data_IF_938680617314
#
_entry.id   IF_938680617314
#
_cell.length_a   1.000
_cell.length_b   1.000
_cell.length_c   1.000
_cell.angle_alpha   90.00
_cell.angle_beta   90.00
_cell.angle_gamma   90.00
#
_symmetry.space_group_name_H-M   'P 1'
#
loop_
_entity.id
_entity.type
_entity.pdbx_description
1 polymer ?
#
# COMPACT_ATOMS: atom_id res chain seq x y z
N UNK A 1 3.02 -17.10 -13.41
CA UNK A 1 4.10 -16.75 -12.47
C UNK A 1 3.03 -15.41 -12.19
N UNK A 2 2.80 -15.01 -10.75
CA UNK A 2 2.27 -13.92 -10.05
C UNK A 2 3.39 -12.88 -10.50
N UNK A 3 2.96 -11.77 -11.14
CA UNK A 3 4.12 -10.78 -11.46
C UNK A 3 4.20 -9.83 -9.84
N UNK A 4 5.61 -9.89 -10.16
CA UNK A 4 5.51 -8.78 -9.09
C UNK A 4 4.50 -7.43 -8.04
N UNK A 5 4.38 -6.98 -9.15
CA UNK A 5 2.74 -5.85 -8.91
C UNK A 5 1.45 -6.46 -8.29
N UNK A 6 1.59 -7.75 -8.60
CA UNK A 6 0.33 -8.34 -7.70
C UNK A 6 0.43 -8.79 -6.31
N UNK A 7 1.94 -9.31 -6.19
CA UNK A 7 2.70 -9.40 -4.62
C UNK A 7 2.49 -8.41 -4.06
N UNK A 8 3.21 -7.24 -4.52
CA UNK A 8 3.59 -5.84 -4.06
C UNK A 8 1.48 -5.50 -3.37
N UNK A 9 1.04 -5.09 -4.48
CA UNK A 9 -0.50 -5.20 -3.93
C UNK A 9 -1.36 -5.75 -2.60
N UNK A 10 -0.87 -7.29 -3.11
CA UNK A 10 -1.30 -8.08 -1.56
C UNK A 10 -0.63 -7.98 -0.60
N UNK A 11 0.56 -7.45 -0.45
CA UNK A 11 1.23 -7.09 0.58
C UNK A 11 0.60 -5.89 1.01
N UNK A 12 0.63 -4.46 0.37
CA UNK A 12 0.18 -3.21 0.60
C UNK A 12 -0.78 -3.24 1.36
N UNK A 13 -1.93 -3.69 0.45
CA UNK A 13 -3.41 -4.35 1.13
C UNK A 13 -3.35 -4.72 2.47
N UNK A 14 -2.65 -5.46 2.81
CA UNK A 14 -2.46 -6.00 4.30
C UNK A 14 -2.26 -5.31 5.70
N UNK A 15 -0.85 -4.30 4.90
CA UNK A 15 -0.85 -3.37 5.96
C UNK A 15 -1.89 -2.33 6.29
N UNK A 16 -2.34 -2.05 4.86
CA UNK A 16 -3.17 -0.90 4.92
C UNK A 16 -4.00 -1.22 5.89
N UNK A 17 -4.50 -2.66 5.92
CA UNK A 17 -5.75 -3.52 6.82
C UNK A 17 -5.21 -3.41 8.33
N UNK A 18 -4.45 -3.65 8.29
CA UNK A 18 -3.37 -3.78 9.60
C UNK A 18 -3.41 -2.38 10.38
N UNK A 19 -2.85 -1.21 9.54
CA UNK A 19 -2.47 0.10 10.18
C UNK A 19 -3.68 0.54 10.49
N UNK A 20 -4.68 0.43 9.50
CA UNK A 20 -7.02 0.70 9.82
C UNK A 20 -6.71 0.04 10.62
N UNK A 21 -7.10 -0.81 10.69
CA UNK A 21 -7.51 -1.91 12.19
C UNK A 21 -6.62 -1.28 13.78
N UNK A 22 -5.64 -1.15 13.51
CA UNK A 22 -4.64 -0.32 14.78
C UNK A 22 -5.10 0.90 15.24
N UNK A 23 -5.79 2.01 13.81
CA UNK A 23 -6.15 3.33 14.29
C UNK A 23 -7.87 3.08 14.92
N UNK A 24 -8.04 2.35 14.60
CA UNK A 24 -9.57 1.82 14.65
C UNK A 24 -9.72 1.53 16.16
N UNK A 25 -9.37 0.66 16.74
CA UNK A 25 -8.54 0.33 17.93
C UNK A 25 -8.19 1.12 19.19
N UNK A 26 -7.40 2.02 18.43
CA UNK A 26 -6.45 2.89 19.41
C UNK A 26 -7.61 4.22 19.55
N UNK A 27 -8.40 4.57 18.46
CA UNK A 27 -9.40 5.82 18.60
C UNK A 27 -10.80 5.38 19.03
N UNK A 28 -11.17 3.87 18.87
CA UNK A 28 -12.05 3.38 19.24
C UNK A 28 -11.93 3.50 21.29
N UNK A 29 -11.07 2.96 21.80
CA UNK A 29 -10.80 2.60 23.14
C UNK A 29 -10.33 4.08 23.86
N UNK A 30 -10.20 4.72 23.09
CA UNK A 30 -9.68 6.67 23.66
C UNK A 30 -11.15 7.13 23.89
N UNK A 31 -12.14 6.87 22.61
CA UNK A 31 -13.46 7.11 23.16
C UNK A 31 -14.27 6.59 23.80
N UNK A 32 -13.93 5.67 23.87
CA UNK A 32 -15.02 4.93 25.52
C UNK A 32 -13.65 4.78 26.84
N UNK A 33 -12.62 5.63 26.90
CA UNK A 33 -12.26 6.04 28.11
C UNK A 33 -13.08 7.58 28.35
N UNK A 34 -12.85 8.37 27.46
CA UNK A 34 -14.09 9.75 27.89
C UNK A 34 -15.11 8.95 27.65
N UNK A 35 -16.20 8.52 27.61
CA UNK A 35 -17.00 8.06 27.79
C UNK A 35 -17.52 7.85 29.75
N UNK A 36 -16.51 6.91 30.01
CA UNK A 36 -16.54 6.26 30.92
C UNK A 36 -16.25 7.52 32.00
N UNK A 37 -15.40 8.33 31.80
CA UNK A 37 -14.97 9.72 32.17
C UNK A 37 -16.54 10.10 33.27
N UNK A 38 -17.07 10.39 32.30
CA UNK A 38 -17.89 10.72 32.28
C UNK A 38 -18.22 12.78 31.94
N UNK A 39 -17.16 12.53 31.11
CA UNK A 39 -16.80 13.96 30.18
C UNK A 39 -17.20 13.82 28.88
N UNK A 40 -18.47 14.05 28.91
CA UNK A 40 -19.47 13.93 27.49
C UNK A 40 -18.63 14.68 26.64
N UNK A 41 -18.46 16.40 27.21
CA UNK A 41 -17.88 17.51 26.54
C UNK A 41 -16.51 16.89 25.62
N UNK A 42 -15.72 16.17 25.96
CA UNK A 42 -14.16 15.40 25.57
C UNK A 42 -14.54 14.85 24.35
N UNK A 43 -16.05 14.77 23.89
CA UNK A 43 -16.24 13.64 22.78
C UNK A 43 -16.53 14.53 21.70
N UNK A 44 -16.73 15.83 21.95
CA UNK A 44 -16.82 16.90 20.80
C UNK A 44 -15.15 17.45 20.31
N UNK A 45 -14.19 17.21 21.05
CA UNK A 45 -12.88 16.58 21.05
C UNK A 45 -12.65 15.85 20.07
N UNK A 46 -12.99 14.51 20.92
CA UNK A 46 -12.02 13.19 20.53
C UNK A 46 -12.22 13.01 19.44
N UNK A 47 -13.83 12.79 18.75
CA UNK A 47 -14.39 12.47 18.11
C UNK A 47 -14.20 13.27 16.24
N UNK A 48 -13.94 14.85 16.54
CA UNK A 48 -13.01 15.54 15.42
C UNK A 48 -11.59 14.68 14.79
N UNK A 49 -11.23 14.78 15.98
CA UNK A 49 -9.69 14.36 15.62
C UNK A 49 -9.69 12.90 15.32
N UNK A 50 -10.31 12.19 15.74
CA UNK A 50 -10.18 10.88 15.36
C UNK A 50 -10.80 10.23 14.10
N UNK A 51 -12.18 10.94 13.61
CA UNK A 51 -12.35 11.26 12.37
C UNK A 51 -11.13 11.44 11.25
N UNK A 52 -11.12 13.01 11.34
CA UNK A 52 -9.53 13.67 10.66
C UNK A 52 -8.35 13.05 10.86
N UNK A 53 -7.94 11.78 12.36
CA UNK A 53 -6.74 10.90 11.58
C UNK A 53 -7.01 9.67 10.90
N UNK A 54 -8.16 9.35 10.97
CA UNK A 54 -8.26 8.34 10.06
C UNK A 54 -8.27 8.37 8.61
N UNK A 55 -9.34 9.72 8.62
CA UNK A 55 -9.40 10.07 7.07
C UNK A 55 -8.07 10.29 6.69
N UNK A 56 -6.69 11.56 7.36
CA UNK A 56 -5.50 11.38 7.03
C UNK A 56 -4.47 10.14 6.62
N UNK A 57 -4.75 9.20 7.93
CA UNK A 57 -4.24 7.83 7.28
C UNK A 57 -4.46 6.89 6.54
N UNK A 58 -5.52 6.55 6.36
CA UNK A 58 -5.96 6.21 4.57
C UNK A 58 -5.86 6.79 3.74
N UNK A 59 -5.73 8.31 3.71
CA UNK A 59 -5.37 8.41 2.59
C UNK A 59 -3.81 8.59 2.36
N UNK A 60 -3.11 8.62 3.15
CA UNK A 60 -1.35 8.64 3.21
C UNK A 60 -1.05 7.30 2.85
N UNK A 61 -2.00 6.10 3.45
CA UNK A 61 -1.66 5.15 2.92
C UNK A 61 -2.45 4.21 1.44
N UNK A 62 -3.10 4.73 0.89
CA UNK A 62 -3.48 4.62 -0.41
C UNK A 62 -2.44 5.59 -1.05
N UNK A 63 -2.05 6.52 -0.77
CA UNK A 63 -0.78 7.61 -1.85
C UNK A 63 0.67 6.26 -1.36
N UNK A 64 0.89 5.97 -0.65
CA UNK A 64 2.23 5.69 -0.68
C UNK A 64 1.90 3.80 -1.71
N UNK A 65 0.83 2.91 -1.10
CA UNK A 65 0.25 2.02 -2.25
C UNK A 65 0.58 1.97 -3.18
N UNK A 66 -0.14 3.50 -3.80
CA UNK A 66 0.06 3.57 -5.77
C UNK A 66 0.87 3.70 -5.88
N UNK A 67 2.54 4.19 -5.34
CA UNK A 67 3.59 4.21 -5.62
C UNK A 67 4.40 2.77 -5.69
N UNK A 68 4.28 1.71 -4.51
CA UNK A 68 4.27 0.90 -4.51
C UNK A 68 4.61 -0.31 -5.76
N UNK A 69 3.21 -0.33 -6.33
CA UNK A 69 2.51 -0.97 -6.92
C UNK A 69 2.91 -0.33 -8.82
N UNK A 70 3.09 1.02 -8.72
CA UNK A 70 4.00 1.05 -9.44
C UNK A 70 5.66 1.31 -9.94
N UNK A 71 6.04 1.04 -8.86
CA UNK A 71 7.32 0.36 -8.74
C UNK A 71 7.09 -1.14 -9.55
N UNK A 72 6.37 -1.79 -8.71
CA UNK A 72 6.77 -3.33 -9.18
C UNK A 72 6.36 -3.47 -10.52
N UNK A 73 4.89 -2.91 -10.82
CA UNK A 73 4.95 -2.60 -12.53
C UNK A 73 5.72 -2.34 -13.12
N UNK A 74 7.07 -1.31 -13.29
CA UNK A 74 7.93 -1.14 -13.78
C UNK A 74 8.81 -1.98 -13.79
N UNK A 75 9.18 -2.73 -12.52
CA UNK A 75 10.05 -3.84 -12.46
C UNK A 75 9.94 -5.05 -13.26
N UNK A 76 8.22 -5.29 -13.20
CA UNK A 76 7.56 -6.63 -14.13
C UNK A 76 7.63 -6.11 -15.78
N UNK A 77 7.88 -4.57 -16.44
CA UNK A 77 8.20 -4.25 -17.44
C UNK A 77 9.53 -4.34 -17.83
N UNK A 78 10.59 -4.06 -17.01
CA UNK A 78 11.74 -4.09 -17.40
C UNK A 78 12.47 -5.66 -17.45
N UNK A 79 11.60 -6.57 -16.91
CA UNK A 79 12.06 -8.10 -17.01
C UNK A 79 11.80 -8.46 -18.05
N UNK A 80 10.39 -8.21 -18.61
CA UNK A 80 9.86 -8.39 -20.18
C UNK A 80 10.61 -7.92 -20.94
N UNK A 81 10.77 -6.98 -21.05
CA UNK A 81 12.09 -5.83 -22.27
C UNK A 81 13.62 -6.84 -22.17
N UNK A 82 14.16 -7.14 -21.25
CA UNK A 82 15.34 -8.11 -20.58
C UNK A 82 15.42 -9.30 -21.86
N UNK A 83 14.16 -9.47 -21.52
CA UNK A 83 14.13 -11.39 -21.92
C UNK A 83 14.02 -11.62 -23.87
N UNK A 84 13.47 -10.20 -23.98
CA UNK A 84 12.71 -9.56 -25.34
C UNK A 84 14.39 -9.58 -26.24
N UNK A 85 15.21 -8.66 -25.14
CA UNK A 85 16.67 -8.42 -25.80
C UNK A 85 17.11 -9.45 -25.69
N UNK A 86 17.16 -10.23 -24.93
CA UNK A 86 18.50 -11.67 -24.59
C UNK A 86 17.95 -12.35 -26.01
N UNK A 87 16.21 -12.78 -26.20
CA UNK A 87 15.84 -13.34 -27.33
C UNK A 87 16.41 -12.61 -28.43
N UNK A 88 16.46 -11.32 -29.16
CA UNK A 88 17.09 -10.96 -29.78
C UNK A 88 18.57 -11.25 -30.52
N UNK A 89 19.05 -10.96 -28.93
CA UNK A 89 20.79 -11.11 -29.04
C UNK A 89 21.16 -12.54 -29.51
N UNK A 90 20.50 -13.63 -29.00
CA UNK A 90 20.33 -15.01 -29.06
C UNK A 90 20.02 -14.96 -30.76
N UNK A 91 18.95 -14.27 -31.66
CA UNK A 91 18.91 -14.59 -32.56
C UNK A 91 19.66 -13.77 -34.00
N UNK A 92 20.34 -13.01 -33.17
CA UNK A 92 21.75 -11.79 -34.31
C UNK A 92 22.85 -12.71 -34.26
N UNK A 93 23.08 -13.30 -33.26
CA UNK A 93 24.24 -14.31 -32.95
C UNK A 93 24.27 -15.31 -34.34
N UNK A 94 23.02 -15.93 -34.10
CA UNK A 94 23.17 -16.81 -34.74
C UNK A 94 22.98 -16.60 -36.29
N UNK A 95 22.74 -15.18 -36.77
CA UNK A 95 22.61 -14.85 -37.96
C UNK A 95 24.12 -14.53 -38.49
N UNK A 96 24.62 -14.04 -37.63
CA UNK A 96 26.10 -13.14 -37.54
C UNK A 96 27.87 -14.59 -37.60
N UNK A 97 26.79 -16.45 -36.77
CA UNK A 97 27.72 -17.56 -36.94
C UNK A 97 27.53 -18.15 -38.37
N UNK A 98 26.98 -17.49 -39.65
CA UNK A 98 26.84 -17.64 -41.09
C UNK A 98 27.42 -17.13 -42.38
#
# INVERSE_FOLDING_TARGET
MDSQASKEKRVVSTIEKGVMFFMYALFGLMNIGVMLSGEFSGLFVTIPITVFSLGLTKWGLKWQNERYIRSAENQDGIESLKITVEKLEKRISKLEDK
#
